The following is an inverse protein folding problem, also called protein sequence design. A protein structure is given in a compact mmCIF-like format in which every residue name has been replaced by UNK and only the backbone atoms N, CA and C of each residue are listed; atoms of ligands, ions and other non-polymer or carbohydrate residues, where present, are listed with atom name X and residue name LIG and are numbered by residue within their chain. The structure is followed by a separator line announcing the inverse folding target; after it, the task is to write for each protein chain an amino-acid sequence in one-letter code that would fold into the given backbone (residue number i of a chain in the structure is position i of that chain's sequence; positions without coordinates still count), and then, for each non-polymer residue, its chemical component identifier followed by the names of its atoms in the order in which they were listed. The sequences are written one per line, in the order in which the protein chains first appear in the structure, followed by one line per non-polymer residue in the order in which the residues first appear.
data_IF_809009605479
#
_entry.id   IF_809009605479
#
_cell.length_a   1.000
_cell.length_b   1.000
_cell.length_c   1.000
_cell.angle_alpha   90.00
_cell.angle_beta   90.00
_cell.angle_gamma   90.00
#
_symmetry.space_group_name_H-M   'P 1'
#
loop_
_entity.id
_entity.type
_entity.pdbx_description
1 polymer ?
#
# COMPACT_ATOMS: atom_id res chain seq x y z
N UNK A 1 -34.78 34.53 -76.11
CA UNK A 1 -35.83 34.48 -74.85
C UNK A 1 -35.74 33.30 -73.63
N UNK A 2 -35.89 33.54 -72.31
CA UNK A 2 -36.56 32.81 -71.19
C UNK A 2 -36.48 31.24 -71.24
N UNK A 3 -35.26 30.70 -70.50
CA UNK A 3 -35.93 29.91 -69.22
C UNK A 3 -36.52 28.89 -69.84
N UNK A 4 -36.36 27.25 -69.02
CA UNK A 4 -36.62 27.58 -67.77
C UNK A 4 -36.07 25.74 -67.46
N UNK A 5 -35.21 25.81 -65.62
CA UNK A 5 -35.07 24.18 -64.94
C UNK A 5 -34.83 23.29 -65.31
N UNK A 6 -33.46 22.57 -64.73
CA UNK A 6 -33.08 22.47 -63.02
C UNK A 6 -33.84 21.16 -62.69
N UNK A 7 -33.12 20.38 -62.52
CA UNK A 7 -33.10 19.10 -61.10
C UNK A 7 -31.45 18.36 -61.37
N UNK A 8 -30.64 18.67 -60.68
CA UNK A 8 -30.39 18.36 -59.17
C UNK A 8 -30.20 16.93 -58.85
N UNK A 9 -29.17 16.48 -58.80
CA UNK A 9 -28.28 15.38 -57.84
C UNK A 9 -28.53 14.22 -57.83
N UNK A 10 -27.83 13.13 -58.58
CA UNK A 10 -27.97 11.81 -57.75
C UNK A 10 -27.11 11.32 -58.26
N UNK A 11 -26.09 10.79 -56.91
CA UNK A 11 -24.60 10.28 -56.98
C UNK A 11 -24.35 8.88 -57.86
N UNK A 12 -23.40 8.15 -58.10
CA UNK A 12 -23.25 6.74 -58.14
C UNK A 12 -22.85 5.75 -57.54
N UNK A 13 -23.93 5.00 -57.29
CA UNK A 13 -23.84 3.74 -55.79
C UNK A 13 -22.57 3.62 -55.44
N UNK A 14 -22.29 4.21 -54.01
CA UNK A 14 -21.43 3.74 -53.42
C UNK A 14 -22.10 2.48 -52.40
N UNK A 15 -21.15 1.44 -53.16
CA UNK A 15 -21.19 0.13 -52.72
C UNK A 15 -20.18 0.38 -51.43
N UNK A 16 -20.47 1.21 -49.98
CA UNK A 16 -19.88 0.25 -49.03
C UNK A 16 -19.99 -0.79 -48.83
N UNK A 17 -18.25 -1.08 -48.93
CA UNK A 17 -17.75 -1.98 -48.73
C UNK A 17 -17.70 -2.02 -46.77
N UNK A 18 -18.85 -1.73 -46.37
CA UNK A 18 -18.58 -2.33 -45.01
C UNK A 18 -17.63 -3.47 -44.93
N UNK A 19 -16.00 -2.76 -44.11
CA UNK A 19 -15.17 -3.52 -44.29
C UNK A 19 -15.59 -4.27 -42.31
N UNK A 20 -16.60 -5.63 -42.44
CA UNK A 20 -16.70 -5.95 -41.24
C UNK A 20 -15.66 -6.70 -41.28
N UNK A 21 -14.97 -5.86 -40.13
CA UNK A 21 -14.05 -6.29 -39.56
C UNK A 21 -14.40 -8.02 -38.73
N UNK A 22 -13.92 -8.74 -39.41
CA UNK A 22 -13.88 -9.97 -38.71
C UNK A 22 -13.18 -10.34 -37.63
N UNK A 23 -13.89 -9.91 -36.64
CA UNK A 23 -13.01 -10.00 -35.30
C UNK A 23 -13.17 -12.02 -35.44
N UNK A 24 -11.86 -12.13 -35.83
CA UNK A 24 -11.17 -13.28 -36.04
C UNK A 24 -11.31 -13.50 -34.04
N UNK A 25 -11.55 -14.47 -33.56
CA UNK A 25 -11.32 -15.40 -32.61
C UNK A 25 -9.58 -15.10 -32.05
N UNK A 26 -9.48 -14.73 -31.25
CA UNK A 26 -7.82 -14.94 -30.68
C UNK A 26 -8.06 -16.30 -30.19
N UNK A 27 -6.73 -16.81 -31.39
CA UNK A 27 -6.07 -18.37 -30.82
C UNK A 27 -5.75 -18.48 -29.33
N UNK A 28 -6.73 -19.41 -28.71
CA UNK A 28 -6.49 -19.57 -27.27
C UNK A 28 -4.69 -19.88 -27.22
N UNK A 29 -4.37 -18.93 -25.69
CA UNK A 29 -3.02 -19.76 -25.65
C UNK A 29 -2.41 -20.86 -25.63
N UNK A 30 -1.51 -21.40 -25.92
CA UNK A 30 -1.13 -22.95 -25.39
C UNK A 30 -0.77 -23.21 -23.64
N UNK A 31 -1.31 -24.28 -23.65
CA UNK A 31 -1.36 -24.65 -21.94
C UNK A 31 -0.08 -24.19 -21.45
N UNK A 32 1.04 -24.44 -21.77
CA UNK A 32 2.57 -23.83 -21.26
C UNK A 32 2.52 -22.49 -20.79
N UNK A 33 1.91 -22.12 -21.60
CA UNK A 33 2.39 -20.70 -22.47
C UNK A 33 0.78 -20.12 -21.13
N UNK A 34 -0.27 -20.76 -21.06
CA UNK A 34 -0.94 -20.20 -19.84
C UNK A 34 -0.31 -20.42 -18.45
N UNK A 35 0.38 -21.69 -18.52
CA UNK A 35 0.91 -22.20 -16.83
C UNK A 35 2.14 -21.01 -16.55
N UNK A 36 3.07 -21.03 -17.39
CA UNK A 36 3.97 -19.96 -17.08
C UNK A 36 3.54 -18.38 -16.88
N UNK A 37 2.51 -17.92 -17.69
CA UNK A 37 1.82 -16.26 -16.79
C UNK A 37 1.10 -16.83 -15.61
N UNK A 38 0.73 -18.29 -15.27
CA UNK A 38 -0.09 -18.13 -13.78
C UNK A 38 1.35 -17.96 -12.69
N UNK A 39 2.00 -19.04 -13.42
CA UNK A 39 3.29 -18.83 -12.53
C UNK A 39 3.97 -17.94 -11.75
N UNK A 40 4.08 -17.02 -13.20
CA UNK A 40 4.29 -15.54 -13.03
C UNK A 40 3.40 -14.81 -12.22
N UNK A 41 2.36 -14.55 -12.07
CA UNK A 41 1.74 -13.67 -11.26
C UNK A 41 1.48 -14.62 -9.86
N UNK A 42 1.51 -15.66 -9.80
CA UNK A 42 1.84 -16.58 -8.39
C UNK A 42 2.77 -15.81 -7.66
N UNK A 43 4.11 -15.93 -8.65
CA UNK A 43 5.45 -15.47 -7.90
C UNK A 43 4.83 -14.03 -7.29
N UNK A 44 4.96 -13.12 -8.44
CA UNK A 44 4.84 -11.63 -8.13
C UNK A 44 3.71 -11.15 -6.88
N UNK A 45 2.58 -11.90 -6.92
CA UNK A 45 1.43 -11.97 -5.55
C UNK A 45 2.17 -12.09 -4.79
N UNK A 46 3.18 -13.49 -4.16
CA UNK A 46 3.59 -13.75 -3.76
C UNK A 46 5.07 -13.01 -2.76
N UNK A 47 5.38 -12.33 -3.89
CA UNK A 47 6.66 -11.01 -3.41
C UNK A 47 6.06 -10.07 -2.68
N UNK A 48 5.12 -9.58 -3.70
CA UNK A 48 4.42 -8.52 -2.89
C UNK A 48 3.71 -8.82 -1.42
N UNK A 49 2.62 -9.67 -1.39
CA UNK A 49 2.52 -10.01 0.02
C UNK A 49 3.63 -10.26 1.24
N UNK A 50 4.94 -10.34 0.93
CA UNK A 50 6.34 -10.80 1.58
C UNK A 50 6.76 -9.33 2.12
N UNK A 51 6.74 -8.66 1.10
CA UNK A 51 6.94 -7.40 1.42
C UNK A 51 5.96 -6.40 2.17
N UNK A 52 4.87 -6.55 1.76
CA UNK A 52 3.84 -5.78 3.15
C UNK A 52 3.71 -6.82 4.32
N UNK A 53 4.04 -8.16 4.59
CA UNK A 53 4.38 -8.49 5.81
C UNK A 53 5.75 -8.10 6.56
N UNK A 54 6.77 -7.87 5.91
CA UNK A 54 7.37 -7.56 6.16
C UNK A 54 7.75 -6.31 6.74
N UNK A 55 6.60 -5.18 5.83
CA UNK A 55 6.58 -3.77 6.68
C UNK A 55 5.43 -3.77 7.69
N UNK A 56 5.04 -4.53 7.44
CA UNK A 56 3.94 -4.73 8.95
C UNK A 56 4.50 -5.11 10.25
N UNK A 57 5.83 -6.23 10.18
CA UNK A 57 6.56 -6.76 10.69
C UNK A 57 7.31 -5.63 11.56
N UNK A 58 8.03 -4.56 10.58
CA UNK A 58 9.14 -4.03 11.27
C UNK A 58 7.83 -2.49 11.61
N UNK A 59 6.76 -2.20 11.72
CA UNK A 59 6.14 -1.68 12.29
C UNK A 59 5.28 -1.53 13.74
N UNK A 60 5.39 -3.01 14.46
CA UNK A 60 4.83 -3.99 15.15
C UNK A 60 6.48 -3.59 15.52
N UNK A 61 7.58 -4.26 15.35
CA UNK A 61 8.70 -3.85 16.22
C UNK A 61 9.44 -2.94 16.52
N UNK A 62 9.18 -2.18 15.98
CA UNK A 62 9.59 -0.53 16.26
C UNK A 62 8.31 -0.27 17.02
N UNK A 63 7.25 0.02 17.11
CA UNK A 63 6.28 -0.11 18.31
C UNK A 63 6.99 -0.15 19.93
N UNK A 64 6.63 -1.77 19.70
CA UNK A 64 7.37 -2.46 20.90
C UNK A 64 9.09 -2.57 21.32
N UNK A 65 9.67 -1.75 20.78
CA UNK A 65 11.24 -1.79 20.97
C UNK A 65 11.20 -0.39 21.34
N UNK A 66 10.33 0.82 21.08
CA UNK A 66 10.13 2.04 21.98
C UNK A 66 9.29 1.77 23.21
N UNK A 67 8.01 1.06 23.41
CA UNK A 67 6.95 0.31 24.53
C UNK A 67 8.33 -0.31 25.52
N UNK A 68 9.40 -0.82 24.89
CA UNK A 68 10.13 -1.67 25.84
C UNK A 68 11.36 -0.88 26.26
N UNK A 69 12.09 0.01 25.57
CA UNK A 69 12.93 1.19 25.95
C UNK A 69 12.42 1.74 26.94
N UNK A 70 11.16 2.50 26.83
CA UNK A 70 10.78 3.50 27.61
C UNK A 70 10.62 2.52 29.03
N UNK A 71 9.86 1.53 28.84
CA UNK A 71 9.79 0.34 30.62
C UNK A 71 10.95 0.28 30.82
N UNK A 72 12.06 -0.29 30.35
CA UNK A 72 13.10 -0.49 30.58
C UNK A 72 13.73 0.69 31.54
N UNK A 73 13.84 2.37 30.97
CA UNK A 73 14.37 3.50 31.56
C UNK A 73 13.82 3.72 32.56
N UNK A 74 12.42 3.44 32.89
CA UNK A 74 11.74 3.84 34.10
C UNK A 74 11.79 2.44 35.00
N UNK A 75 12.27 1.31 34.53
CA UNK A 75 12.29 0.07 35.79
C UNK A 75 13.99 0.46 35.94
N UNK A 76 14.47 1.31 35.54
CA UNK A 76 15.97 1.15 35.75
C UNK A 76 15.92 2.25 36.60
N UNK A 77 15.35 3.75 36.95
CA UNK A 77 14.94 4.82 37.30
C UNK A 77 14.74 4.48 39.56
N UNK A 78 13.40 3.60 38.80
CA UNK A 78 12.81 3.28 40.33
C UNK A 78 13.44 2.20 40.82
N UNK A 79 14.22 1.42 39.89
CA UNK A 79 15.25 0.27 41.27
C UNK A 79 16.49 0.75 41.79
N UNK A 80 17.07 2.32 41.14
CA UNK A 80 18.01 2.98 41.32
C UNK A 80 17.72 2.73 43.23
N UNK A 81 18.88 2.62 44.02
CA UNK A 81 19.29 2.73 45.45
C UNK A 81 20.35 3.25 45.84
N UNK A 82 20.68 4.07 47.01
CA UNK A 82 21.89 4.84 46.90
C UNK A 82 22.56 3.82 47.93
N UNK A 83 23.86 4.32 48.29
CA UNK A 83 24.99 3.26 48.82
C UNK A 83 24.42 2.48 49.82
N UNK A 84 23.99 3.25 50.67
CA UNK A 84 23.23 2.29 51.92
C UNK A 84 21.79 1.87 51.50
N UNK A 85 21.50 1.36 50.24
CA UNK A 85 20.27 0.76 49.71
C UNK A 85 19.29 1.31 49.87
N UNK A 86 18.95 2.14 49.81
CA UNK A 86 17.73 3.06 50.58
C UNK A 86 17.14 3.00 48.89
N UNK A 87 15.70 3.62 48.45
CA UNK A 87 15.60 3.73 47.08
C UNK A 87 16.04 5.44 46.63
N UNK A 88 16.08 5.41 45.53
CA UNK A 88 16.56 6.93 45.53
C UNK A 88 15.63 7.94 45.00
N UNK A 89 14.89 8.59 46.00
CA UNK A 89 13.71 9.49 45.43
C UNK A 89 13.39 10.43 44.44
N UNK A 90 14.99 11.36 44.38
CA UNK A 90 15.09 11.93 43.07
C UNK A 90 15.01 11.19 41.72
N UNK A 91 15.55 10.08 41.61
CA UNK A 91 14.71 9.44 40.47
C UNK A 91 13.33 8.97 40.07
N UNK A 92 12.57 8.78 41.42
CA UNK A 92 11.25 8.35 41.49
C UNK A 92 10.80 9.70 41.17
N UNK A 93 10.83 10.68 41.26
CA UNK A 93 10.53 11.75 41.39
C UNK A 93 10.58 12.80 39.76
N UNK A 94 11.63 12.25 39.16
CA UNK A 94 11.97 12.25 37.51
C UNK A 94 10.89 11.41 36.69
N UNK A 95 10.78 10.17 36.73
CA UNK A 95 9.91 9.34 36.50
C UNK A 95 8.23 9.61 36.63
N UNK A 96 8.22 10.48 37.84
CA UNK A 96 6.34 10.51 38.04
C UNK A 96 6.49 12.21 37.09
N UNK A 97 7.64 12.86 36.98
CA UNK A 97 7.88 14.27 36.16
C UNK A 97 7.00 13.62 34.36
N UNK A 98 8.33 13.11 34.23
CA UNK A 98 7.80 12.26 32.85
C UNK A 98 6.97 11.81 32.43
N UNK A 99 5.78 11.30 33.78
CA UNK A 99 4.40 10.68 33.43
C UNK A 99 3.52 11.58 33.20
N UNK A 100 3.69 12.87 33.93
CA UNK A 100 3.11 13.92 34.01
C UNK A 100 3.05 14.96 32.81
N UNK A 101 4.19 15.03 32.55
CA UNK A 101 4.46 15.32 30.82
C UNK A 101 3.83 14.61 29.95
N UNK A 102 3.69 13.22 29.99
CA UNK A 102 3.20 12.81 28.51
C UNK A 102 1.87 12.32 28.41
N UNK A 103 1.28 12.62 29.99
CA UNK A 103 -0.57 12.76 29.95
C UNK A 103 -1.08 13.83 29.59
N UNK A 104 0.10 14.89 29.72
CA UNK A 104 -0.37 16.71 29.01
C UNK A 104 -0.28 16.71 27.64
N UNK A 105 0.86 16.36 27.32
CA UNK A 105 1.29 15.90 25.89
C UNK A 105 -0.16 15.22 24.71
N UNK A 106 -0.38 14.46 25.72
CA UNK A 106 -1.48 13.40 24.91
C UNK A 106 -3.17 14.13 25.14
N UNK A 107 -3.27 15.01 25.96
CA UNK A 107 -4.58 15.54 26.28
C UNK A 107 -5.08 16.44 24.80
#
# INVERSE_FOLDING_TARGET
MATANGVAAGPPCEIQHESKSSQRKKRRLHADQRARLTYQKIVAEREAEKEKRRLEKEKKQKILEEYTSIKRKMNKALSKRNRRGQPNLNAQIEVLLEKIEKRMKQS
#
